data_IF_560513872681
#
_entry.id   IF_560513872681
#
_cell.length_a   1.000
_cell.length_b   1.000
_cell.length_c   1.000
_cell.angle_alpha   90.00
_cell.angle_beta   90.00
_cell.angle_gamma   90.00
#
_symmetry.space_group_name_H-M   'P 1'
#
loop_
_entity.id
_entity.type
_entity.pdbx_description
1 polymer ?
#
# COMPACT_ATOMS: atom_id res chain seq x y z
N UNK A 1 10.46 1.49 16.15
CA UNK A 1 9.80 2.57 14.80
C UNK A 1 7.79 1.96 14.78
N UNK A 2 6.85 2.15 15.28
CA UNK A 2 5.63 0.93 15.12
C UNK A 2 4.98 1.55 14.27
N UNK A 3 5.48 2.37 13.05
CA UNK A 3 5.06 1.82 11.57
C UNK A 3 5.11 0.80 10.68
N UNK A 4 5.84 0.24 11.04
CA UNK A 4 6.62 -1.08 10.03
C UNK A 4 5.35 -2.05 9.36
N UNK A 5 5.16 -1.86 8.14
CA UNK A 5 4.49 -3.04 7.23
C UNK A 5 5.02 -4.33 7.66
N UNK A 6 4.35 -5.32 8.08
CA UNK A 6 4.68 -6.87 8.73
C UNK A 6 4.42 -7.39 8.08
N UNK A 7 2.96 -7.26 7.11
CA UNK A 7 1.99 -7.83 5.94
C UNK A 7 1.69 -7.32 5.04
N UNK A 8 1.56 -7.30 3.49
CA UNK A 8 0.97 -6.87 2.11
C UNK A 8 -0.06 -8.15 1.96
N UNK A 9 -1.31 -7.72 1.37
CA UNK A 9 -1.89 -8.63 0.80
C UNK A 9 -3.17 -7.94 -0.64
N UNK A 10 -2.82 -8.14 -1.51
CA UNK A 10 -3.53 -7.65 -2.78
C UNK A 10 -5.04 -8.63 -2.51
N UNK A 11 -5.43 -7.42 -2.52
CA UNK A 11 -6.95 -8.26 -2.81
C UNK A 11 -8.14 -7.91 -4.21
N UNK A 12 -7.78 -6.98 -4.34
CA UNK A 12 -8.33 -6.42 -5.94
C UNK A 12 -7.61 -6.08 -6.14
N UNK A 13 -7.84 -5.20 -7.92
CA UNK A 13 -6.62 -4.17 -8.59
C UNK A 13 -6.96 -3.12 -7.99
N UNK A 14 -6.56 -2.40 -7.41
CA UNK A 14 -5.81 -1.03 -7.02
C UNK A 14 -6.40 -1.26 -4.91
N UNK A 15 -6.58 -2.26 -4.75
CA UNK A 15 -6.57 -2.51 -3.49
C UNK A 15 -6.11 -3.45 -2.94
N UNK A 16 -5.50 -2.92 -1.72
CA UNK A 16 -4.64 -3.80 -0.86
C UNK A 16 -4.65 -3.59 0.82
N UNK A 17 -5.15 -5.34 1.39
CA UNK A 17 -4.83 -5.08 2.89
C UNK A 17 -3.52 -5.14 3.53
N UNK A 18 -3.08 -4.34 4.26
CA UNK A 18 -2.16 -4.36 5.07
C UNK A 18 -2.24 -4.42 6.60
N UNK A 19 -1.20 -4.93 7.23
CA UNK A 19 -0.84 -4.88 8.59
C UNK A 19 0.64 -4.28 9.33
N UNK A 20 0.46 -3.65 10.43
CA UNK A 20 1.50 -3.00 11.13
C UNK A 20 2.20 -4.39 12.52
N UNK A 21 3.24 -3.85 12.61
CA UNK A 21 4.02 -4.26 13.43
C UNK A 21 3.88 -4.73 14.63
N UNK A 22 2.60 -3.92 15.16
CA UNK A 22 1.71 -3.30 16.37
C UNK A 22 0.56 -3.98 16.32
N UNK A 23 0.01 -4.73 15.22
CA UNK A 23 -1.30 -5.52 15.19
C UNK A 23 -2.47 -4.20 14.41
N UNK A 24 -1.86 -3.13 13.97
CA UNK A 24 -3.14 -2.22 13.61
C UNK A 24 -3.00 -2.62 11.96
N UNK A 25 -4.29 -2.64 11.50
CA UNK A 25 -4.47 -3.20 10.38
C UNK A 25 -5.43 -2.74 9.64
N UNK A 26 -5.34 -2.17 8.10
CA UNK A 26 -6.76 -1.42 7.20
C UNK A 26 -6.31 -1.60 5.85
N UNK A 27 -6.88 -1.49 4.61
CA UNK A 27 -7.23 -0.97 3.19
C UNK A 27 -6.22 -0.17 2.72
N UNK A 28 -5.48 0.04 1.78
CA UNK A 28 -5.34 0.90 1.12
C UNK A 28 -6.08 0.78 -0.51
N UNK A 29 -6.46 1.59 -0.84
CA UNK A 29 -7.26 2.20 -2.26
C UNK A 29 -6.57 2.99 -3.08
N UNK A 30 -6.38 2.97 -4.32
CA UNK A 30 -5.99 3.77 -5.13
C UNK A 30 -6.86 3.85 -6.11
N UNK A 31 -6.87 5.06 -6.45
CA UNK A 31 -7.76 5.67 -7.56
C UNK A 31 -6.89 6.06 -8.83
N UNK A 32 -7.60 5.69 -9.61
CA UNK A 32 -6.72 6.39 -11.53
C UNK A 32 -6.02 7.77 -11.24
N UNK A 33 -6.56 8.52 -10.44
CA UNK A 33 -6.23 9.89 -10.32
C UNK A 33 -4.80 10.02 -9.94
N UNK A 34 -4.42 8.84 -8.95
CA UNK A 34 -2.95 8.72 -8.05
C UNK A 34 -2.01 8.08 -8.95
N UNK A 35 -2.60 7.24 -9.88
CA UNK A 35 -1.83 6.71 -11.13
C UNK A 35 -1.06 7.61 -11.64
N UNK A 36 -0.29 8.11 -11.61
CA UNK A 36 0.92 8.85 -12.24
C UNK A 36 2.08 9.19 -12.21
N UNK A 37 3.22 9.05 -13.28
CA UNK A 37 4.80 8.98 -13.11
C UNK A 37 4.88 7.72 -12.49
N UNK A 38 5.65 7.89 -11.15
CA UNK A 38 5.95 6.28 -11.02
C UNK A 38 5.14 5.07 -10.72
N UNK A 39 4.07 5.39 -10.09
CA UNK A 39 2.75 4.69 -9.86
C UNK A 39 1.30 4.68 -11.48
N UNK A 40 2.44 5.09 -12.59
CA UNK A 40 1.23 4.98 -13.51
C UNK A 40 1.37 3.12 -14.00
N UNK A 41 2.49 2.55 -13.44
CA UNK A 41 2.80 1.16 -13.82
C UNK A 41 1.71 0.16 -13.19
N UNK A 42 1.65 0.88 -11.72
CA UNK A 42 0.47 0.20 -11.03
C UNK A 42 -1.20 0.37 -11.72
N UNK A 43 -1.13 0.86 -12.63
CA UNK A 43 -2.50 0.50 -13.97
C UNK A 43 -2.47 -1.04 -14.41
N UNK A 44 -1.26 -1.74 -13.96
CA UNK A 44 -1.35 -3.28 -14.37
C UNK A 44 -1.55 -4.24 -13.55
N UNK A 45 -3.04 -4.76 -13.37
CA UNK A 45 -2.83 -5.81 -12.38
C UNK A 45 -2.45 -6.64 -12.36
N UNK A 46 -1.51 -6.80 -13.26
CA UNK A 46 -0.44 -8.09 -12.73
C UNK A 46 0.50 -7.68 -12.52
N UNK A 47 1.04 -6.32 -12.58
CA UNK A 47 1.79 -5.51 -11.69
C UNK A 47 1.65 -5.54 -10.33
N UNK A 48 0.28 -5.00 -10.47
CA UNK A 48 -0.53 -4.38 -8.88
C UNK A 48 -0.20 -5.70 -7.94
N UNK A 49 -0.81 -6.59 -8.62
CA UNK A 49 -1.11 -8.05 -7.82
C UNK A 49 0.67 -8.57 -7.40
N UNK A 50 1.65 -7.98 -7.73
CA UNK A 50 3.19 -8.17 -6.99
C UNK A 50 3.84 -7.09 -5.98
N UNK A 51 2.44 -6.38 -5.24
CA UNK A 51 3.01 -5.86 -4.03
C UNK A 51 3.19 -6.97 -3.18
N UNK A 52 4.40 -6.53 -2.57
CA UNK A 52 4.96 -7.51 -1.22
C UNK A 52 5.76 -5.98 -0.53
N UNK A 53 5.56 -6.63 0.71
CA UNK A 53 6.72 -5.76 2.00
C UNK A 53 8.07 -6.06 2.25
N UNK A 54 8.87 -5.25 2.48
CA UNK A 54 10.11 -5.03 2.49
C UNK A 54 10.60 -4.27 3.01
N UNK A 55 11.52 -4.63 4.22
CA UNK A 55 11.66 -3.08 5.25
C UNK A 55 11.45 -2.62 6.10
N UNK A 56 9.50 -2.98 6.05
CA UNK A 56 8.95 -2.34 6.33
C UNK A 56 8.01 -1.21 5.93
N UNK A 57 7.82 -1.43 4.45
CA UNK A 57 7.70 -0.58 3.19
C UNK A 57 6.60 -1.65 2.43
N UNK A 58 5.58 -1.00 1.52
CA UNK A 58 5.16 -1.66 0.72
C UNK A 58 5.29 -1.18 -0.74
N UNK A 59 5.99 -2.27 -1.18
CA UNK A 59 6.69 -2.14 -2.75
C UNK A 59 6.56 -2.97 -4.06
N UNK A 60 6.44 -2.71 -5.03
CA UNK A 60 6.20 -3.52 -6.43
C UNK A 60 7.41 -3.74 -7.22
N UNK A 61 7.66 -4.65 -8.37
CA UNK A 61 8.94 -4.73 -9.14
C UNK A 61 8.83 -3.18 -9.65
N UNK A 62 10.13 -2.72 -10.09
CA UNK A 62 9.82 -1.30 -10.88
C UNK A 62 10.69 -0.19 -9.86
N UNK A 63 11.10 -0.38 -8.52
CA UNK A 63 11.57 0.50 -7.59
C UNK A 63 10.12 1.50 -7.05
N UNK A 64 8.81 0.87 -7.24
CA UNK A 64 7.73 1.56 -6.64
C UNK A 64 7.30 1.34 -5.25
N UNK A 65 7.42 2.13 -4.67
CA UNK A 65 6.96 2.16 -3.20
C UNK A 65 6.04 3.07 -2.36
N UNK A 66 5.33 2.42 -1.00
CA UNK A 66 4.91 3.60 -0.46
C UNK A 66 5.39 3.29 0.91
N UNK A 67 5.64 4.48 1.14
CA UNK A 67 6.06 5.23 3.17
C UNK A 67 4.67 4.53 3.89
N UNK A 68 5.22 4.05 4.79
CA UNK A 68 4.38 3.53 5.84
C UNK A 68 3.91 4.78 7.07
N UNK A 69 4.61 5.37 6.90
CA UNK A 69 3.90 6.44 7.82
C UNK A 69 2.59 7.31 7.41
N UNK A 70 2.77 7.86 6.02
CA UNK A 70 1.43 8.77 5.74
C UNK A 70 -0.18 7.44 6.35
N UNK A 71 0.71 6.32 5.55
CA UNK A 71 -0.12 5.01 5.60
C UNK A 71 -0.93 4.35 6.74
N UNK A 72 -0.26 4.65 7.95
CA UNK A 72 -0.14 4.28 9.24
C UNK A 72 -1.40 5.36 9.86
N UNK A 73 -0.88 6.62 9.43
CA UNK A 73 -1.70 7.84 10.40
C UNK A 73 -3.06 7.73 9.87
N UNK A 74 -3.19 7.62 8.56
CA UNK A 74 -4.43 7.82 8.41
C UNK A 74 -5.32 6.20 8.19
N UNK A 75 -4.73 5.08 8.13
CA UNK A 75 -5.63 3.68 8.62
C UNK A 75 -5.30 4.25 10.14
N UNK A 76 -5.31 4.46 11.41
CA UNK A 76 -5.14 4.53 12.48
C UNK A 76 -6.59 5.19 12.50
N UNK A 77 -6.67 6.35 11.77
CA UNK A 77 -7.83 7.38 12.61
C UNK A 77 -9.12 6.51 11.60
N UNK A 78 -9.35 6.03 10.04
CA UNK A 78 -9.73 5.95 9.43
C UNK A 78 -10.43 4.21 9.14
N UNK A 79 -9.45 3.24 9.38
CA UNK A 79 -9.17 2.02 8.81
C UNK A 79 -8.67 1.84 7.31
N UNK A 80 -9.14 3.16 6.61
CA UNK A 80 -8.76 2.35 5.47
C UNK A 80 -8.43 4.35 4.99
N UNK A 81 -6.79 3.78 3.63
CA UNK A 81 -6.20 5.06 3.34
C UNK A 81 -6.83 4.87 1.79
N UNK A 82 -7.15 6.02 1.51
CA UNK A 82 -7.82 6.24 -0.09
C UNK A 82 -6.52 7.65 -0.89
N UNK A 83 -5.88 6.41 -1.84
CA UNK A 83 -4.65 7.74 -2.52
C UNK A 83 -5.42 8.14 -3.94
N UNK A 84 -5.91 9.88 -3.86
CA UNK A 84 -6.83 9.73 -4.94
C UNK A 84 -5.49 11.32 -5.93
#
# INVERSE_FOLDING_TARGET
MHYKVVSVKPLEHLRLAVRFADGLSGEVVFKESHLYGVFEALKDPALFAQARCDEGFVEWPGEIDIAPDAMYDVIKEHGCWVLD
#
